data_IF_736316170486
#
_entry.id   IF_736316170486
#
_cell.length_a   1.000
_cell.length_b   1.000
_cell.length_c   1.000
_cell.angle_alpha   90.00
_cell.angle_beta   90.00
_cell.angle_gamma   90.00
#
_symmetry.space_group_name_H-M   'P 1'
#
loop_
_entity.id
_entity.type
_entity.pdbx_description
1 polymer ?
#
# COMPACT_ATOMS: atom_id res chain seq x y z
N UNK A 1 38.22 -4.33 -27.35
CA UNK A 1 36.41 -3.48 -26.63
C UNK A 1 36.22 -4.04 -25.84
N UNK A 2 36.05 -3.03 -24.58
CA UNK A 2 35.29 -3.51 -23.11
C UNK A 2 35.12 -2.71 -22.86
N UNK A 3 33.36 -2.36 -22.65
CA UNK A 3 32.49 -0.58 -22.85
C UNK A 3 32.70 -0.88 -21.17
N UNK A 4 32.70 0.82 -21.10
CA UNK A 4 32.62 1.41 -20.10
C UNK A 4 31.43 1.46 -19.35
N UNK A 5 31.45 0.95 -17.72
CA UNK A 5 30.46 1.16 -16.97
C UNK A 5 30.17 1.74 -16.38
N UNK A 6 30.25 3.38 -16.53
CA UNK A 6 30.32 4.37 -15.75
C UNK A 6 28.79 4.75 -15.11
N UNK A 7 27.71 4.05 -14.72
CA UNK A 7 26.29 3.47 -14.86
C UNK A 7 26.23 3.10 -13.20
N UNK A 8 27.36 2.91 -12.31
CA UNK A 8 27.49 2.36 -11.12
C UNK A 8 27.11 3.47 -10.05
N UNK A 9 26.52 4.90 -10.39
CA UNK A 9 25.93 6.21 -10.15
C UNK A 9 24.62 5.54 -9.22
N UNK A 10 24.63 5.35 -8.02
CA UNK A 10 24.00 5.30 -6.76
C UNK A 10 22.33 5.18 -6.89
N UNK A 11 22.04 4.02 -7.18
CA UNK A 11 21.10 2.90 -6.66
C UNK A 11 21.43 3.11 -5.47
N UNK A 12 21.55 3.40 -4.39
CA UNK A 12 21.24 3.08 -2.64
C UNK A 12 20.04 3.12 -2.58
N UNK A 13 19.55 1.98 -3.30
CA UNK A 13 18.35 1.12 -3.24
C UNK A 13 18.18 1.24 -1.44
N UNK A 14 17.09 2.09 -1.23
CA UNK A 14 16.71 2.37 0.60
C UNK A 14 16.41 0.82 0.78
N UNK A 15 16.92 0.21 1.74
CA UNK A 15 17.39 -0.96 2.01
C UNK A 15 15.96 -1.15 3.12
N UNK A 16 15.39 -0.13 3.87
CA UNK A 16 14.53 -0.16 4.32
C UNK A 16 12.85 -0.15 3.29
N UNK A 17 13.17 0.73 2.03
CA UNK A 17 12.16 0.16 1.17
C UNK A 17 11.74 -0.94 0.96
N UNK A 18 12.93 -1.82 0.16
CA UNK A 18 13.01 -3.17 -0.14
C UNK A 18 12.05 -4.22 0.90
N UNK A 19 12.58 -3.84 2.35
CA UNK A 19 12.29 -4.75 3.29
C UNK A 19 10.73 -4.59 3.71
N UNK A 20 10.20 -3.14 3.47
CA UNK A 20 8.66 -2.77 3.74
C UNK A 20 8.21 -3.22 2.64
N UNK A 21 8.44 -3.29 1.25
CA UNK A 21 8.11 -3.87 0.14
C UNK A 21 7.39 -5.00 0.22
N UNK A 22 8.40 -6.21 1.06
CA UNK A 22 8.57 -7.47 0.65
C UNK A 22 7.66 -8.21 2.12
N UNK A 23 7.47 -7.04 3.01
CA UNK A 23 6.72 -8.01 4.37
C UNK A 23 4.96 -7.37 3.76
N UNK A 24 4.62 -6.08 3.28
CA UNK A 24 3.34 -5.50 2.79
C UNK A 24 2.79 -6.31 1.64
N UNK A 25 3.49 -7.05 0.64
CA UNK A 25 3.07 -7.65 -0.17
C UNK A 25 3.05 -8.96 0.89
N UNK A 26 3.30 -9.88 1.35
CA UNK A 26 3.48 -11.06 2.04
C UNK A 26 1.81 -10.88 2.98
N UNK A 27 1.99 -9.69 3.51
CA UNK A 27 0.89 -9.27 4.35
C UNK A 27 -0.36 -9.53 3.35
N UNK A 28 -0.59 -8.56 2.39
CA UNK A 28 -1.40 -8.57 1.31
C UNK A 28 -1.61 -9.95 0.90
N UNK A 29 -1.02 -10.92 0.35
CA UNK A 29 -0.57 -12.22 -0.35
C UNK A 29 -1.49 -13.04 1.32
N UNK A 30 -1.08 -13.21 2.36
CA UNK A 30 -1.66 -14.15 3.40
C UNK A 30 -3.18 -13.49 3.38
N UNK A 31 -3.68 -12.25 3.28
CA UNK A 31 -4.98 -11.99 3.57
C UNK A 31 -5.73 -12.31 2.42
N UNK A 32 -5.36 -11.86 1.45
CA UNK A 32 -6.04 -12.50 -0.36
C UNK A 32 -6.05 -13.89 -0.72
N UNK A 33 -4.81 -14.28 -0.69
CA UNK A 33 -5.09 -15.79 -0.72
C UNK A 33 -5.53 -16.78 0.40
N UNK A 34 -5.11 -17.06 1.46
CA UNK A 34 -5.51 -17.71 2.53
C UNK A 34 -6.06 -17.66 3.01
N UNK A 35 -7.55 -16.43 2.68
CA UNK A 35 -8.52 -16.18 3.84
C UNK A 35 -8.59 -15.89 5.07
N UNK A 36 -7.22 -15.69 5.60
CA UNK A 36 -7.25 -15.66 7.39
C UNK A 36 -7.08 -14.14 7.47
N UNK A 37 -7.05 -13.81 7.05
CA UNK A 37 -7.54 -12.33 7.49
C UNK A 37 -8.08 -11.74 6.98
N UNK A 38 -9.39 -10.48 7.23
CA UNK A 38 -10.13 -10.04 6.85
C UNK A 38 -9.96 -8.78 6.22
N UNK A 39 -9.37 -8.07 6.61
CA UNK A 39 -8.56 -6.82 6.72
C UNK A 39 -7.09 -6.43 6.92
N UNK A 40 -6.36 -5.97 5.93
CA UNK A 40 -4.81 -5.25 6.29
C UNK A 40 -4.62 -4.38 6.22
N UNK A 41 -4.36 -3.49 6.93
CA UNK A 41 -3.84 -1.94 7.65
C UNK A 41 -2.68 -1.68 7.83
N UNK A 42 -2.24 -0.41 6.95
CA UNK A 42 -0.66 0.19 7.13
C UNK A 42 -0.83 1.40 7.14
N UNK A 43 -0.34 2.11 8.78
CA UNK A 43 -0.97 3.25 8.87
C UNK A 43 0.63 3.87 9.17
N UNK A 44 1.05 4.14 8.20
CA UNK A 44 2.57 4.84 7.46
C UNK A 44 2.92 4.51 6.19
N UNK A 45 3.40 6.30 5.97
CA UNK A 45 3.58 6.76 4.62
C UNK A 45 4.97 6.07 3.71
N UNK A 46 5.26 4.79 4.48
CA UNK A 46 6.15 3.77 3.34
C UNK A 46 6.01 3.62 1.69
N UNK A 47 4.68 3.54 1.48
CA UNK A 47 3.95 2.62 0.73
C UNK A 47 4.09 3.19 -0.74
N UNK A 48 4.25 2.79 -2.00
CA UNK A 48 4.54 3.40 -3.15
C UNK A 48 3.41 3.11 -4.21
N UNK A 49 2.75 4.24 -4.57
CA UNK A 49 1.56 3.79 -5.79
C UNK A 49 1.98 2.48 -6.27
N UNK A 50 3.21 2.37 -7.19
CA UNK A 50 3.78 0.82 -7.58
C UNK A 50 3.40 -0.29 -6.60
N UNK A 51 3.62 -0.03 -5.31
CA UNK A 51 3.44 -1.12 -4.69
C UNK A 51 2.19 -1.48 -4.28
N UNK A 52 0.50 -0.77 -4.92
CA UNK A 52 -0.30 -1.07 -4.03
C UNK A 52 -1.16 -1.17 -5.43
N UNK A 53 -0.97 -0.93 -6.53
CA UNK A 53 -1.59 -1.05 -8.12
C UNK A 53 -2.08 -2.44 -8.36
N UNK A 54 -0.89 -3.55 -8.23
CA UNK A 54 -1.14 -4.73 -8.48
C UNK A 54 -1.26 -5.54 -7.83
N UNK A 55 -1.54 -5.08 -6.28
CA UNK A 55 -2.03 -6.31 -4.95
C UNK A 55 -3.73 -5.59 -5.21
N UNK A 56 -3.92 -4.49 -5.51
CA UNK A 56 -5.36 -3.78 -5.36
C UNK A 56 -6.43 -4.44 -6.91
N UNK A 57 -5.40 -4.36 -7.65
CA UNK A 57 -6.59 -4.96 -9.46
C UNK A 57 -6.24 -6.49 -8.61
N UNK A 58 -5.73 -7.06 -8.38
CA UNK A 58 -6.32 -8.75 -7.95
C UNK A 58 -7.36 -8.44 -6.27
N UNK A 59 -7.39 -7.76 -5.34
CA UNK A 59 -7.93 -7.53 -4.72
C UNK A 59 -9.24 -7.46 -4.98
N UNK A 60 -9.46 -6.59 -6.13
CA UNK A 60 -10.82 -6.30 -6.74
C UNK A 60 -11.04 -6.91 -7.60
N UNK A 61 -10.60 -7.67 -8.18
CA UNK A 61 -10.97 -9.09 -8.88
C UNK A 61 -11.57 -10.15 -8.01
N UNK A 62 -11.47 -9.84 -6.85
CA UNK A 62 -11.74 -11.15 -5.72
C UNK A 62 -13.06 -10.47 -5.01
N UNK A 63 -13.30 -9.04 -5.43
CA UNK A 63 -14.21 -8.53 -5.18
C UNK A 63 -14.22 -7.60 -3.70
N UNK A 64 -13.22 -7.56 -2.97
CA UNK A 64 -12.28 -7.51 -2.45
C UNK A 64 -12.42 -5.63 -2.15
N UNK A 65 -11.83 -5.00 -1.60
CA UNK A 65 -11.39 -3.13 -2.21
C UNK A 65 -10.28 -3.09 -0.85
N UNK A 66 -9.49 -1.92 -2.17
CA UNK A 66 -8.24 -1.18 -1.33
C UNK A 66 -8.41 0.37 -1.33
N UNK A 67 -7.97 1.23 -0.22
CA UNK A 67 -7.80 2.36 -0.06
C UNK A 67 -7.29 2.84 0.77
N UNK A 68 -6.62 4.56 0.65
CA UNK A 68 -6.53 5.04 2.03
C UNK A 68 -6.91 4.39 3.17
N UNK A 69 -6.25 5.03 4.80
CA UNK A 69 -7.28 4.85 5.60
C UNK A 69 -8.08 5.57 5.91
N UNK A 70 -8.51 6.68 4.93
CA UNK A 70 -9.44 8.09 4.74
C UNK A 70 -10.76 7.47 3.91
N UNK A 71 -10.46 6.02 3.56
CA UNK A 71 -11.49 5.37 2.61
C UNK A 71 -11.71 5.86 1.05
N UNK A 72 -10.51 6.54 0.97
CA UNK A 72 -10.47 7.22 -0.76
C UNK A 72 -9.51 6.14 -1.43
N UNK A 73 -9.73 6.18 -2.84
CA UNK A 73 -8.98 5.27 -3.73
C UNK A 73 -7.75 6.17 -4.19
N UNK A 74 -6.89 4.92 -4.79
CA UNK A 74 -5.83 5.59 -5.15
C UNK A 74 -5.72 5.75 -6.20
N UNK A 75 -5.68 7.19 -6.90
CA UNK A 75 -5.36 7.75 -8.40
C UNK A 75 -4.11 7.15 -8.85
N UNK A 76 -4.16 6.59 -9.70
CA UNK A 76 -2.42 5.99 -10.47
C UNK A 76 -2.25 6.62 -11.67
N UNK A 77 -3.02 7.97 -12.14
CA UNK A 77 -2.08 8.87 -13.31
C UNK A 77 -0.69 8.95 -13.01
N UNK A 78 -0.09 10.02 -14.15
CA UNK A 78 1.00 9.76 -14.85
C UNK A 78 1.60 11.00 -14.07
N UNK A 79 0.93 12.03 -13.46
CA UNK A 79 1.27 12.94 -13.13
C UNK A 79 0.86 13.30 -11.47
N UNK A 80 0.63 12.02 -10.88
CA UNK A 80 0.42 12.24 -9.43
C UNK A 80 1.54 11.78 -8.95
N UNK A 81 1.80 12.04 -6.95
CA UNK A 81 2.70 12.27 -6.46
C UNK A 81 2.36 10.45 -5.85
N UNK A 82 3.86 9.82 -6.09
CA UNK A 82 3.81 8.55 -6.41
C UNK A 82 3.91 8.05 -4.82
N UNK A 83 4.54 9.00 -3.67
CA UNK A 83 4.06 8.42 -2.38
C UNK A 83 2.93 8.11 -1.78
N UNK A 84 2.71 7.00 -0.96
CA UNK A 84 1.01 6.74 -0.32
C UNK A 84 1.59 7.21 0.99
N UNK A 85 1.10 8.57 1.30
CA UNK A 85 1.25 9.53 2.40
C UNK A 85 0.01 8.99 3.52
N UNK A 86 -1.22 8.51 3.04
CA UNK A 86 -2.34 8.57 3.59
C UNK A 86 -2.39 7.02 4.00
N UNK A 87 -1.89 5.73 4.37
CA UNK A 87 -1.58 4.93 4.40
C UNK A 87 -2.41 3.75 3.53
N UNK A 88 -2.85 2.63 3.74
CA UNK A 88 -3.17 1.12 3.07
C UNK A 88 -3.47 0.55 3.40
N UNK A 89 -5.19 0.50 3.32
CA UNK A 89 -6.30 -0.14 4.13
C UNK A 89 -6.87 -0.86 2.73
N UNK A 90 -6.80 -2.23 2.84
CA UNK A 90 -7.45 -3.44 2.17
C UNK A 90 -8.35 -4.28 3.11
N UNK A 91 -9.36 -4.25 2.24
CA UNK A 91 -10.33 -5.58 2.59
C UNK A 91 -11.15 -6.29 1.77
N UNK A 92 -11.15 -7.85 2.70
CA UNK A 92 -12.00 -8.61 0.96
C UNK A 92 -13.03 -8.59 1.03
N UNK A 93 -13.66 -7.81 1.89
CA UNK A 93 -14.85 -7.21 1.60
C UNK A 93 -15.21 -6.21 2.08
N UNK A 94 -16.07 -4.87 0.98
CA UNK A 94 -16.40 -3.46 1.32
C UNK A 94 -17.07 -3.67 2.58
N UNK A 95 -18.37 -4.50 2.96
CA UNK A 95 -18.70 -4.13 4.54
C UNK A 95 -17.59 -4.12 5.36
N UNK A 96 -16.50 -5.00 5.29
CA UNK A 96 -15.45 -5.00 6.47
C UNK A 96 -15.25 -3.90 6.60
N UNK A 97 -14.79 -3.24 5.10
CA UNK A 97 -13.74 -2.17 5.28
C UNK A 97 -14.60 -0.79 5.84
N UNK A 98 -15.83 -0.62 5.22
CA UNK A 98 -16.62 0.52 6.12
C UNK A 98 -16.75 0.31 7.91
N UNK A 99 -16.72 -0.96 8.43
CA UNK A 99 -17.09 -1.35 10.01
C UNK A 99 -15.40 -0.64 9.77
N UNK A 100 -14.73 -0.91 9.51
CA UNK A 100 -12.86 -0.49 9.80
C UNK A 100 -12.50 0.71 10.07
N UNK A 101 -13.34 1.44 9.20
CA UNK A 101 -13.12 3.06 9.09
C UNK A 101 -13.57 3.65 9.95
N UNK A 102 -15.00 3.15 10.09
CA UNK A 102 -15.77 3.41 11.28
C UNK A 102 -14.97 3.31 12.77
N UNK A 103 -14.52 2.45 12.92
CA UNK A 103 -14.18 1.82 14.27
C UNK A 103 -12.95 2.34 14.35
N UNK A 104 -12.48 3.17 13.42
CA UNK A 104 -10.69 3.80 13.57
C UNK A 104 -10.79 4.99 14.08
N UNK A 105 -9.96 4.84 15.21
CA UNK A 105 -9.70 6.79 15.73
C UNK A 105 -9.48 7.63 15.23
N UNK A 106 -9.85 9.04 15.54
CA UNK A 106 -10.26 9.87 15.41
C UNK A 106 -8.40 10.36 15.07
N UNK A 107 -7.65 10.10 16.34
CA UNK A 107 -6.05 10.09 16.71
C UNK A 107 -5.55 9.97 15.04
N UNK A 108 -5.91 8.68 14.44
CA UNK A 108 -4.86 7.99 13.74
C UNK A 108 -4.73 8.97 12.33
N UNK A 109 -6.49 9.22 12.10
CA UNK A 109 -6.95 10.25 10.77
C UNK A 109 -5.79 11.81 11.36
N UNK A 110 -5.76 12.05 12.24
CA UNK A 110 -5.14 13.85 12.52
C UNK A 110 -3.66 13.30 12.80
N UNK A 111 -2.77 12.41 13.20
CA UNK A 111 -1.68 11.50 12.83
C UNK A 111 -1.48 11.64 11.03
N UNK A 112 -2.37 11.13 10.04
CA UNK A 112 -1.82 10.72 8.66
C UNK A 112 -2.17 12.16 8.18
N UNK A 113 -2.92 13.19 8.36
CA UNK A 113 -2.94 14.39 8.05
C UNK A 113 -1.92 15.06 8.17
N UNK A 114 -0.98 15.11 8.95
CA UNK A 114 -0.20 15.87 9.49
C UNK A 114 1.14 15.36 8.49
N UNK A 115 1.40 14.69 8.05
CA UNK A 115 2.25 13.69 7.12
C UNK A 115 2.26 14.42 5.80
#
# INVERSE_FOLDING_TARGET
MALNVSGFFTMAFDVCGFFTMALNVSGFFTMALNGKAHAYVFASSGCKKWDTCGPEAVLEAEGGVLTDLMGQHYFYAKEVEHANRRGVLAATKKACHGDIIKKMPSHIFEAMQKM
#
